data_IF_592803218656
#
_entry.id   IF_592803218656
#
_cell.length_a   1.000
_cell.length_b   1.000
_cell.length_c   1.000
_cell.angle_alpha   90.00
_cell.angle_beta   90.00
_cell.angle_gamma   90.00
#
_symmetry.space_group_name_H-M   'P 1'
#
loop_
_entity.id
_entity.type
_entity.pdbx_description
1 polymer ?
#
# COMPACT_ATOMS: atom_id res chain seq x y z
N UNK A 1 25.28 -25.14 39.71
CA UNK A 1 24.28 -24.82 39.84
C UNK A 1 24.09 -23.46 39.42
N UNK A 2 24.60 -22.51 39.29
CA UNK A 2 24.61 -21.16 38.70
C UNK A 2 25.36 -20.99 37.66
N UNK A 3 26.24 -21.58 37.35
CA UNK A 3 26.86 -21.41 35.84
C UNK A 3 25.80 -22.27 34.64
N UNK A 4 25.40 -22.75 34.86
CA UNK A 4 24.18 -23.89 34.31
C UNK A 4 22.77 -22.67 33.67
N UNK A 5 22.51 -21.90 34.52
CA UNK A 5 21.70 -20.89 34.65
C UNK A 5 21.92 -19.42 33.88
N UNK A 6 23.07 -19.10 34.05
CA UNK A 6 24.02 -18.28 33.07
C UNK A 6 24.13 -18.43 31.75
N UNK A 7 24.66 -19.83 31.13
CA UNK A 7 24.49 -20.25 30.23
C UNK A 7 23.06 -20.50 29.40
N UNK A 8 22.05 -20.90 30.35
CA UNK A 8 20.83 -20.66 29.42
C UNK A 8 20.61 -19.57 29.17
N UNK A 9 20.39 -18.51 29.98
CA UNK A 9 20.11 -16.93 29.66
C UNK A 9 20.99 -16.57 28.64
N UNK A 10 21.89 -16.54 28.36
CA UNK A 10 23.41 -16.65 27.09
C UNK A 10 22.51 -16.66 25.69
N UNK A 11 21.92 -18.05 25.84
CA UNK A 11 21.24 -18.92 24.84
C UNK A 11 20.10 -18.22 24.66
N UNK A 12 19.18 -17.87 25.47
CA UNK A 12 17.87 -17.00 25.73
C UNK A 12 18.13 -15.59 24.81
N UNK A 13 18.45 -15.04 25.02
CA UNK A 13 19.61 -13.47 24.59
C UNK A 13 19.82 -14.04 23.03
N UNK A 14 20.90 -14.77 22.76
CA UNK A 14 21.17 -14.85 21.35
C UNK A 14 20.09 -15.21 20.50
N UNK A 15 19.26 -16.05 20.95
CA UNK A 15 18.27 -16.17 20.33
C UNK A 15 16.97 -15.14 19.79
N UNK A 16 16.81 -14.44 20.68
CA UNK A 16 16.13 -13.45 20.69
C UNK A 16 16.95 -12.12 20.08
N UNK A 17 17.73 -11.93 19.80
CA UNK A 17 18.89 -11.44 18.98
C UNK A 17 18.64 -11.52 18.00
N UNK A 18 18.78 -12.86 17.35
CA UNK A 18 18.94 -13.49 16.27
C UNK A 18 17.82 -13.31 15.65
N UNK A 19 16.56 -13.26 16.46
CA UNK A 19 14.82 -13.41 15.90
C UNK A 19 14.80 -12.02 15.60
N UNK A 20 14.95 -10.46 16.42
CA UNK A 20 14.93 -9.37 16.08
C UNK A 20 16.17 -8.94 14.83
N UNK A 21 17.24 -9.59 14.61
CA UNK A 21 17.98 -9.42 13.27
C UNK A 21 16.81 -9.88 12.14
N UNK A 22 16.43 -11.11 12.20
CA UNK A 22 15.47 -11.60 11.02
C UNK A 22 14.57 -10.99 10.95
N UNK A 23 13.26 -10.43 11.59
CA UNK A 23 12.11 -9.01 11.87
C UNK A 23 13.22 -8.00 10.88
N UNK A 24 14.33 -7.85 11.66
CA UNK A 24 14.82 -6.35 10.93
C UNK A 24 15.54 -6.28 9.42
N UNK A 25 15.65 -7.01 9.25
CA UNK A 25 15.86 -7.46 7.64
C UNK A 25 14.79 -8.26 6.86
N UNK A 26 13.86 -8.78 7.26
CA UNK A 26 12.63 -9.32 7.16
C UNK A 26 11.35 -8.35 6.63
N UNK A 27 11.88 -7.51 7.54
CA UNK A 27 10.15 -6.76 7.63
C UNK A 27 9.62 -6.17 6.80
N UNK A 28 9.94 -5.42 5.64
CA UNK A 28 9.47 -5.17 4.57
C UNK A 28 8.87 -6.17 3.33
N UNK A 29 9.48 -7.52 3.57
CA UNK A 29 8.85 -9.01 2.75
C UNK A 29 7.76 -9.25 3.81
N UNK A 30 7.42 -9.06 5.14
CA UNK A 30 6.80 -9.28 5.87
C UNK A 30 5.59 -8.21 6.03
N UNK A 31 5.84 -7.06 5.76
CA UNK A 31 4.45 -5.79 5.50
C UNK A 31 4.12 -5.93 4.39
N UNK A 32 4.38 -5.91 2.85
CA UNK A 32 4.24 -5.92 2.06
C UNK A 32 3.82 -7.33 1.32
N UNK A 33 3.02 -7.81 0.63
CA UNK A 33 2.47 -9.34 0.09
C UNK A 33 2.34 -8.83 -1.90
N UNK A 34 2.97 -8.59 -2.72
CA UNK A 34 2.91 -8.45 -3.64
C UNK A 34 1.89 -9.25 -4.10
N UNK A 35 0.76 -8.83 -4.79
CA UNK A 35 0.34 -9.95 -6.05
C UNK A 35 0.05 -9.94 -7.71
N UNK A 36 -0.05 -11.31 -8.06
CA UNK A 36 0.31 -11.55 -9.26
C UNK A 36 -0.73 -10.84 -10.74
N UNK A 37 -0.17 -11.02 -11.74
CA UNK A 37 -0.99 -10.00 -12.13
C UNK A 37 -2.27 -10.96 -12.79
N UNK A 38 -3.48 -10.36 -12.64
CA UNK A 38 -4.48 -11.44 -13.26
C UNK A 38 -5.20 -10.99 -14.78
N UNK A 39 -5.37 -11.42 -15.76
CA UNK A 39 -5.07 -11.46 -16.79
C UNK A 39 -7.38 -10.35 -16.77
N UNK A 40 -7.42 -9.20 -17.42
CA UNK A 40 -8.56 -9.01 -17.39
C UNK A 40 -9.06 -8.01 -18.61
N UNK A 41 -10.22 -7.57 -18.98
CA UNK A 41 -10.45 -7.09 -20.45
C UNK A 41 -10.55 -5.78 -19.96
N UNK A 42 -10.85 -4.83 -18.57
CA UNK A 42 -10.75 -3.77 -18.25
C UNK A 42 -9.51 -2.69 -19.04
N UNK A 43 -10.10 -0.88 -19.32
CA UNK A 43 -9.11 -0.54 -19.77
C UNK A 43 -7.37 -0.23 -18.78
N UNK A 44 -6.31 -0.37 -19.01
CA UNK A 44 -5.57 -0.18 -18.24
C UNK A 44 -4.32 1.02 -18.67
N UNK A 45 -4.33 1.78 -17.46
CA UNK A 45 -3.45 3.25 -17.59
C UNK A 45 -2.01 2.84 -17.33
N UNK A 46 -1.15 2.72 -17.67
CA UNK A 46 0.35 2.78 -17.68
C UNK A 46 0.86 3.54 -17.40
N UNK A 47 1.52 3.86 -16.06
CA UNK A 47 1.97 4.96 -15.46
C UNK A 47 3.49 4.96 -14.84
N UNK A 48 4.56 6.05 -15.85
CA UNK A 48 5.76 5.47 -14.90
C UNK A 48 6.39 6.86 -13.91
N UNK A 49 6.65 6.19 -13.02
CA UNK A 49 7.31 6.90 -11.92
C UNK A 49 8.60 6.42 -11.42
N UNK A 50 9.40 7.53 -10.87
CA UNK A 50 11.03 6.96 -10.63
C UNK A 50 11.59 5.45 -11.39
N UNK A 51 11.52 5.28 -12.59
CA UNK A 51 12.10 4.48 -13.40
C UNK A 51 10.97 2.69 -13.32
N UNK A 52 9.92 3.09 -12.63
CA UNK A 52 9.18 1.77 -12.06
C UNK A 52 8.12 2.07 -13.12
N UNK A 53 7.11 0.73 -13.73
CA UNK A 53 6.15 1.41 -14.37
C UNK A 53 4.96 0.52 -13.60
N UNK A 54 3.89 1.20 -13.58
CA UNK A 54 2.69 1.04 -12.49
C UNK A 54 1.44 0.86 -13.68
N UNK A 55 0.92 -0.23 -13.26
CA UNK A 55 -0.47 -0.60 -13.88
C UNK A 55 -1.20 0.00 -13.19
N UNK A 56 -2.36 0.87 -13.67
CA UNK A 56 -3.17 1.11 -13.27
C UNK A 56 -5.24 0.77 -14.10
N UNK A 57 -5.35 0.10 -13.47
CA UNK A 57 -7.03 -0.50 -14.17
C UNK A 57 -8.05 1.34 -14.19
N UNK A 58 -8.14 1.22 -15.55
CA UNK A 58 -9.62 2.64 -15.19
C UNK A 58 -10.27 1.84 -15.78
N UNK A 59 -11.81 2.38 -14.52
CA UNK A 59 -13.22 1.98 -14.89
C UNK A 59 -13.52 3.36 -15.46
N UNK A 60 -15.27 2.75 -15.81
CA UNK A 60 -15.92 4.23 -16.09
C UNK A 60 -15.28 5.51 -16.94
N UNK A 61 -14.85 5.35 -17.87
CA UNK A 61 -13.64 6.03 -18.40
C UNK A 61 -14.85 7.23 -19.02
N UNK A 62 -14.39 8.52 -19.28
CA UNK A 62 -15.20 9.21 -19.78
C UNK A 62 -15.78 10.43 -18.81
N UNK A 63 -15.57 9.95 -17.39
CA UNK A 63 -16.57 11.07 -16.32
C UNK A 63 -15.74 12.53 -16.24
N UNK A 64 -16.33 13.22 -15.65
CA UNK A 64 -15.37 14.20 -15.31
C UNK A 64 -15.00 14.06 -13.41
N UNK A 65 -15.99 13.47 -12.52
CA UNK A 65 -14.99 13.35 -11.55
C UNK A 65 -14.68 11.69 -11.59
N UNK A 66 -13.13 12.06 -10.84
CA UNK A 66 -12.29 11.17 -10.68
C UNK A 66 -12.04 10.09 -9.22
N UNK A 67 -12.32 9.10 -9.25
CA UNK A 67 -11.67 8.07 -7.86
C UNK A 67 -10.17 7.94 -8.02
N UNK A 68 -9.24 7.81 -7.33
CA UNK A 68 -8.69 7.44 -6.74
C UNK A 68 -8.58 5.99 -6.00
N UNK A 69 -8.77 5.11 -6.66
CA UNK A 69 -8.86 3.77 -4.90
C UNK A 69 -6.84 3.73 -4.86
N UNK A 70 -6.59 3.03 -3.46
CA UNK A 70 -5.50 2.66 -3.22
C UNK A 70 -6.15 1.55 -2.07
N UNK A 71 -5.45 0.36 -2.85
CA UNK A 71 -5.96 -1.14 -2.03
C UNK A 71 -4.95 -1.11 -0.93
N UNK A 72 -5.62 -2.57 -0.37
CA UNK A 72 -4.99 -2.62 1.08
C UNK A 72 -3.52 -3.30 0.62
N UNK A 73 -3.12 -3.85 1.66
CA UNK A 73 -1.91 -4.91 1.53
C UNK A 73 -2.27 -6.36 1.07
N UNK A 74 -1.95 -7.32 0.01
CA UNK A 74 -2.27 -8.43 -0.47
C UNK A 74 -3.23 -8.16 -1.33
N UNK A 75 -4.04 -6.98 -1.64
CA UNK A 75 -4.90 -6.95 -2.77
C UNK A 75 -5.03 -7.16 -3.87
N UNK A 76 -5.38 -7.74 -4.60
CA UNK A 76 -5.72 -8.12 -6.38
C UNK A 76 -7.07 -7.23 -6.74
N UNK A 77 -6.03 -5.78 -6.75
CA UNK A 77 -7.46 -4.22 -6.91
C UNK A 77 -8.61 -5.29 -7.87
N UNK A 78 -8.01 -5.94 -9.01
CA UNK A 78 -8.97 -6.25 -10.37
C UNK A 78 -10.13 -7.02 -9.52
N UNK A 79 -10.44 -7.37 -8.57
CA UNK A 79 -11.65 -8.07 -8.33
C UNK A 79 -12.39 -7.14 -8.01
N UNK A 80 -12.39 -6.27 -7.11
CA UNK A 80 -13.37 -4.99 -6.85
C UNK A 80 -14.05 -4.32 -8.01
N UNK A 81 -13.71 -4.53 -9.10
CA UNK A 81 -14.06 -3.57 -10.54
C UNK A 81 -15.31 -3.81 -10.84
N UNK A 82 -16.05 -5.09 -10.99
CA UNK A 82 -17.40 -5.18 -10.81
C UNK A 82 -18.07 -3.96 -10.01
N UNK A 83 -17.64 -4.30 -8.46
CA UNK A 83 -17.99 -3.69 -7.49
C UNK A 83 -18.67 -2.29 -7.60
N UNK A 84 -17.11 -1.52 -8.06
CA UNK A 84 -16.85 -0.07 -8.18
C UNK A 84 -17.20 0.38 -9.72
N UNK A 85 -17.29 -0.53 -10.41
CA UNK A 85 -18.13 0.01 -11.52
C UNK A 85 -19.69 0.68 -11.26
N UNK A 86 -20.52 0.04 -10.82
CA UNK A 86 -22.14 0.12 -9.76
C UNK A 86 -21.91 0.77 -8.76
N UNK A 87 -21.29 0.63 -8.30
CA UNK A 87 -20.80 2.42 -6.70
C UNK A 87 -20.43 3.21 -7.00
N UNK A 88 -19.64 3.39 -8.36
CA UNK A 88 -19.17 5.12 -8.84
C UNK A 88 -19.41 5.07 -9.88
N UNK A 89 -20.78 4.78 -10.38
CA UNK A 89 -21.00 5.37 -12.08
C UNK A 89 -20.95 6.60 -12.61
N UNK A 90 -20.25 7.51 -11.56
CA UNK A 90 -20.37 9.29 -11.96
C UNK A 90 -18.71 9.67 -11.97
N UNK A 91 -17.72 8.34 -11.61
CA UNK A 91 -16.60 8.83 -11.55
C UNK A 91 -16.09 7.77 -12.33
N UNK A 92 -15.05 8.41 -13.17
CA UNK A 92 -13.48 7.85 -13.52
C UNK A 92 -12.84 6.89 -12.43
N UNK A 93 -12.65 5.85 -12.34
CA UNK A 93 -12.40 5.17 -11.32
C UNK A 93 -10.73 4.97 -11.66
N UNK A 94 -9.59 4.76 -10.96
CA UNK A 94 -8.47 4.72 -11.20
C UNK A 94 -7.95 3.11 -9.85
N UNK A 95 -7.87 2.12 -10.06
CA UNK A 95 -7.51 1.31 -9.71
C UNK A 95 -5.94 1.13 -9.58
N UNK A 96 -5.16 1.91 -8.52
CA UNK A 96 -3.80 1.69 -8.95
C UNK A 96 -3.41 0.06 -8.00
N UNK A 97 -2.39 -0.59 -8.77
CA UNK A 97 -1.33 -1.89 -8.39
C UNK A 97 -0.13 -1.12 -7.96
N UNK A 98 0.20 -0.97 -6.63
CA UNK A 98 1.31 -0.90 -6.22
C UNK A 98 3.05 -1.31 -7.33
N UNK A 99 3.58 -1.28 -6.65
CA UNK A 99 5.39 -1.48 -7.31
C UNK A 99 4.92 -2.82 -6.80
N UNK A 100 5.45 -3.92 -7.93
CA UNK A 100 5.47 -5.15 -7.37
C UNK A 100 3.88 -5.95 -7.45
N UNK A 101 2.74 -5.50 -7.38
CA UNK A 101 1.19 -5.92 -7.31
C UNK A 101 0.89 -6.02 -9.17
N UNK A 102 0.09 -7.01 -9.12
CA UNK A 102 -0.60 -6.79 -10.44
C UNK A 102 -0.12 -6.22 -11.68
N UNK A 103 1.24 -7.02 -11.68
CA UNK A 103 1.69 -6.96 -13.26
C UNK A 103 2.38 -5.49 -13.24
N UNK A 104 2.41 -4.38 -11.95
CA UNK A 104 3.44 -3.59 -11.74
C UNK A 104 4.86 -3.90 -11.64
N UNK A 105 5.74 -2.78 -12.33
CA UNK A 105 7.45 -3.24 -11.85
C UNK A 105 7.86 -3.03 -10.57
N UNK A 106 9.41 -3.18 -10.46
CA UNK A 106 9.83 -2.83 -9.18
C UNK A 106 9.04 -3.31 -7.84
N UNK A 107 9.63 -3.16 -5.98
CA UNK A 107 9.57 -3.50 -5.48
C UNK A 107 8.40 -2.40 -4.37
N UNK A 108 7.55 -3.06 -3.50
CA UNK A 108 6.43 -1.67 -2.86
C UNK A 108 7.49 -1.43 -1.30
N UNK A 109 7.65 -0.22 -1.38
CA UNK A 109 8.36 0.57 -0.20
C UNK A 109 7.10 1.93 0.42
N UNK A 110 7.42 2.56 1.11
CA UNK A 110 6.25 3.39 1.76
C UNK A 110 6.86 4.40 0.62
N UNK A 111 7.82 4.88 0.45
CA UNK A 111 8.44 6.32 0.03
C UNK A 111 7.88 5.97 -1.78
N UNK A 112 8.19 4.77 -2.13
CA UNK A 112 7.22 4.46 -3.63
C UNK A 112 5.88 4.40 -3.69
N UNK A 113 5.29 4.26 -2.47
CA UNK A 113 3.69 4.23 -2.71
C UNK A 113 3.65 5.26 -2.64
N UNK A 114 3.88 6.24 -1.95
CA UNK A 114 3.65 7.67 -1.70
C UNK A 114 3.73 8.63 -3.15
N UNK A 115 4.74 8.73 -3.88
CA UNK A 115 5.24 8.55 -4.78
C UNK A 115 4.66 8.63 -5.76
N UNK A 116 4.28 7.28 -5.78
CA UNK A 116 3.06 6.86 -7.17
C UNK A 116 1.55 7.10 -6.90
N UNK A 117 1.98 7.58 -5.73
CA UNK A 117 -0.01 7.98 -5.62
C UNK A 117 -0.15 9.79 -5.85
N UNK A 118 1.07 9.96 -5.62
CA UNK A 118 0.80 11.63 -6.07
C UNK A 118 1.70 11.57 -7.58
N UNK A 119 2.26 10.91 -8.23
CA UNK A 119 2.07 10.60 -9.43
C UNK A 119 1.06 10.51 -10.17
N UNK A 120 -0.15 9.62 -9.86
CA UNK A 120 -1.07 9.40 -10.44
C UNK A 120 -1.76 10.65 -10.27
N UNK A 121 -2.33 10.80 -9.13
CA UNK A 121 -2.81 12.21 -9.01
C UNK A 121 -2.73 13.07 -9.84
N UNK A 122 -1.24 13.74 -10.39
CA UNK A 122 -0.79 14.54 -11.10
C UNK A 122 -1.10 14.61 -12.33
N UNK A 123 -1.00 12.74 -12.87
CA UNK A 123 -1.57 12.76 -14.20
C UNK A 123 -3.06 12.48 -14.62
N UNK A 124 -4.02 12.45 -13.51
CA UNK A 124 -4.75 12.60 -13.70
C UNK A 124 -5.56 13.85 -13.61
N UNK A 125 -5.07 14.95 -12.78
CA UNK A 125 -5.29 16.01 -12.67
C UNK A 125 -5.46 17.11 -14.42
N UNK A 126 -4.63 16.53 -14.81
CA UNK A 126 -4.86 17.15 -16.42
C UNK A 126 -6.16 17.03 -17.13
N UNK A 127 -6.93 15.89 -16.56
CA UNK A 127 -7.84 15.73 -17.31
C UNK A 127 -9.09 16.21 -16.09
N UNK A 128 -9.31 15.54 -14.74
CA UNK A 128 -10.14 15.83 -14.00
C UNK A 128 -9.49 16.60 -13.13
N UNK A 129 -10.48 17.78 -12.65
CA UNK A 129 -10.43 18.53 -11.60
C UNK A 129 -10.94 18.32 -10.32
N UNK A 130 -11.91 17.49 -10.62
CA UNK A 130 -12.98 16.95 -9.29
C UNK A 130 -12.16 15.45 -9.17
N UNK A 131 -11.25 14.94 -7.85
CA UNK A 131 -10.19 14.00 -7.44
C UNK A 131 -10.69 13.75 -6.48
N UNK A 132 -11.44 12.54 -6.00
CA UNK A 132 -11.51 11.75 -4.81
C UNK A 132 -10.72 10.68 -4.68
N UNK A 133 -10.04 10.72 -3.55
CA UNK A 133 -9.71 9.14 -3.05
C UNK A 133 -10.25 8.45 -1.94
N UNK A 134 -9.61 7.20 -2.26
CA UNK A 134 -10.04 6.18 -1.34
C UNK A 134 -8.88 4.74 -0.94
N UNK A 135 -8.41 5.25 0.61
CA UNK A 135 -7.68 4.15 1.13
C UNK A 135 -8.10 3.47 1.80
N UNK A 136 -7.64 2.09 1.52
CA UNK A 136 -8.44 0.30 2.35
C UNK A 136 -6.65 0.21 2.78
N UNK A 137 -7.56 -0.24 4.18
CA UNK A 137 -6.07 -0.75 4.77
C UNK A 137 -4.68 0.27 4.90
N UNK A 138 -3.84 -1.36 4.01
CA UNK A 138 -2.61 -0.20 3.76
C UNK A 138 -2.38 1.03 2.60
N UNK A 139 -3.54 1.38 2.11
CA UNK A 139 -4.07 2.17 1.26
C UNK A 139 -4.44 3.39 1.82
N UNK A 140 -4.80 3.46 3.21
CA UNK A 140 -5.23 4.51 3.51
C UNK A 140 -4.05 5.79 4.24
N UNK A 141 -2.59 4.65 4.10
CA UNK A 141 -1.78 5.69 4.14
C UNK A 141 -1.14 6.33 3.05
N UNK A 142 -1.65 5.67 2.07
CA UNK A 142 -1.71 6.33 0.46
C UNK A 142 -2.06 7.86 0.32
N UNK A 143 -3.65 7.03 0.89
CA UNK A 143 -4.56 8.37 0.77
C UNK A 143 -4.25 9.51 1.06
N UNK A 144 -4.13 9.58 2.63
CA UNK A 144 -3.79 10.18 3.66
C UNK A 144 -2.23 11.24 3.21
N UNK A 145 -1.59 10.43 3.12
CA UNK A 145 -0.40 11.36 2.45
C UNK A 145 -0.23 11.83 1.02
N UNK A 146 -1.47 11.51 0.12
CA UNK A 146 -1.56 12.37 -0.97
C UNK A 146 -2.43 13.35 -0.70
N UNK A 147 -3.51 13.46 0.27
CA UNK A 147 -4.64 14.55 0.93
C UNK A 147 -3.82 15.51 1.49
N UNK A 148 -2.38 14.85 2.02
CA UNK A 148 -1.71 16.48 2.62
C UNK A 148 -0.73 16.98 1.76
N UNK A 149 -1.20 16.11 0.28
CA UNK A 149 0.09 17.01 -0.63
C UNK A 149 -0.73 17.59 -1.92
N UNK A 150 -1.72 17.34 -2.10
CA UNK A 150 -2.32 17.40 -3.16
C UNK A 150 -4.26 18.10 -2.76
N UNK A 151 -4.86 19.00 -3.65
CA UNK A 151 -6.16 19.04 -3.09
C UNK A 151 -7.04 18.45 -3.64
N UNK A 152 -6.87 17.08 -2.36
CA UNK A 152 -8.22 15.91 -3.01
C UNK A 152 -9.42 16.81 -2.46
N UNK A 153 -10.80 16.63 -3.11
CA UNK A 153 -11.88 17.17 -3.13
C UNK A 153 -13.02 16.33 -1.53
N UNK A 154 -12.48 14.49 -1.89
CA UNK A 154 -12.99 13.61 -0.42
C UNK A 154 -12.03 12.57 -0.50
N UNK A 155 -12.01 12.41 0.93
CA UNK A 155 -11.48 10.85 1.61
C UNK A 155 -11.99 10.24 1.97
N UNK A 156 -11.82 8.93 1.55
CA UNK A 156 -12.60 7.70 1.95
C UNK A 156 -11.82 6.87 2.84
N UNK A 157 -11.73 6.85 3.76
CA UNK A 157 -10.58 5.45 4.44
C UNK A 157 -11.67 4.07 4.88
N UNK A 158 -11.06 3.22 4.42
CA UNK A 158 -11.47 1.64 5.14
C UNK A 158 -10.89 0.70 5.65
N UNK A 159 -11.34 0.73 7.06
CA UNK A 159 -10.11 -0.19 7.63
C UNK A 159 -8.78 0.60 7.92
N UNK A 160 -8.19 2.29 8.52
CA UNK A 160 -7.37 2.59 8.50
C UNK A 160 -6.83 2.02 9.68
N UNK A 161 -5.21 2.24 9.56
CA UNK A 161 -4.70 2.45 10.70
C UNK A 161 -4.16 4.12 10.93
N UNK A 162 -3.47 4.04 12.62
CA UNK A 162 -3.39 5.80 13.00
C UNK A 162 -1.41 5.54 12.35
N UNK A 163 -0.86 4.03 13.10
CA UNK A 163 0.79 4.09 12.77
C UNK A 163 1.28 2.51 12.26
N UNK A 164 1.72 2.44 11.37
CA UNK A 164 2.24 0.96 10.84
C UNK A 164 3.01 0.51 12.00
N UNK A 165 3.65 1.36 12.30
CA UNK A 165 4.72 1.30 14.08
C UNK A 165 3.89 0.72 15.18
N UNK A 166 2.53 1.53 15.23
CA UNK A 166 1.87 0.73 16.10
C UNK A 166 1.45 -0.64 16.12
N UNK A 167 0.59 -0.75 14.74
CA UNK A 167 0.30 -2.22 14.18
C UNK A 167 1.48 -3.28 14.53
N UNK A 168 2.38 -3.25 14.06
CA UNK A 168 3.51 -3.76 14.19
C UNK A 168 3.95 -4.04 15.87
N UNK A 169 4.11 -3.28 16.66
CA UNK A 169 4.43 -3.35 18.14
C UNK A 169 3.20 -4.09 18.81
N UNK A 170 1.69 -3.86 18.49
CA UNK A 170 1.00 -4.87 18.70
C UNK A 170 0.93 -6.41 18.46
N UNK A 171 1.34 -6.14 17.29
CA UNK A 171 2.10 -7.91 17.09
C UNK A 171 3.04 -8.80 17.42
N UNK A 172 4.21 -7.69 17.80
CA UNK A 172 5.57 -8.38 17.97
C UNK A 172 5.99 -7.61 19.16
N UNK A 173 4.90 -7.56 20.54
CA UNK A 173 5.06 -6.93 21.50
C UNK A 173 6.20 -7.59 22.52
N UNK A 174 7.51 -8.36 22.43
CA UNK A 174 8.67 -8.69 22.79
C UNK A 174 9.40 -7.51 22.35
N UNK A 175 9.34 -7.45 21.42
CA UNK A 175 10.66 -6.28 20.36
C UNK A 175 10.26 -5.03 20.20
N UNK A 176 10.88 -4.18 20.53
CA UNK A 176 10.64 -2.62 20.35
C UNK A 176 10.51 -2.52 18.84
N UNK A 177 9.44 -2.32 18.61
CA UNK A 177 9.46 -1.95 17.04
C UNK A 177 9.86 -0.62 16.57
N UNK A 178 10.01 0.88 17.20
CA UNK A 178 10.41 1.82 17.45
C UNK A 178 12.34 1.98 16.90
N UNK A 179 12.89 0.40 17.58
CA UNK A 179 14.50 0.12 17.08
C UNK A 179 14.27 -0.68 15.41
N UNK A 180 13.27 -0.90 14.98
CA UNK A 180 13.22 -1.88 13.77
C UNK A 180 12.71 -1.34 12.45
#
# INVERSE_FOLDING_TARGET
>A
MRLKIFEKMIYILLIYLIAGAVLFFLQRKLLYFPTGKIPHAYETLTLENENETLKVIVLNSGREQALLYFGGNAETVVYNAADFITAFPLHTVYLLNYRGYGGSSGQPTEAGIFADALALFDKVQKKQERISVMGRSLGSGAATYLASKRPVEKMLLISPFDSIKSVAQNKFPIYPMFLL
#
